data_IF_602822410327
#
_entry.id   IF_602822410327
#
_cell.length_a   1.000
_cell.length_b   1.000
_cell.length_c   1.000
_cell.angle_alpha   90.00
_cell.angle_beta   90.00
_cell.angle_gamma   90.00
#
_symmetry.space_group_name_H-M   'P 1'
#
loop_
_entity.id
_entity.type
_entity.pdbx_description
1 polymer ?
#
# COMPACT_ATOMS: atom_id res chain seq x y z
N UNK A 1 -3.73 -31.11 -4.13
CA UNK A 1 -4.47 -30.42 -4.35
C UNK A 1 -5.71 -29.82 -3.70
N UNK A 2 -6.59 -31.05 -2.27
CA UNK A 2 -7.53 -30.97 -1.80
C UNK A 2 -7.19 -29.75 -0.29
N UNK A 3 -6.18 -29.79 0.05
CA UNK A 3 -6.11 -28.86 1.10
C UNK A 3 -5.91 -27.78 0.85
N UNK A 4 -4.84 -27.16 -0.45
CA UNK A 4 -5.17 -25.62 -1.20
C UNK A 4 -6.53 -25.33 -1.36
N UNK A 5 -7.38 -26.12 -1.80
CA UNK A 5 -9.24 -25.80 -2.22
C UNK A 5 -9.88 -25.58 -0.55
N UNK A 6 -9.98 -26.84 0.15
CA UNK A 6 -10.34 -26.42 1.58
C UNK A 6 -10.17 -25.17 2.30
N UNK A 7 -8.40 -24.79 2.54
CA UNK A 7 -7.98 -23.54 2.53
C UNK A 7 -8.43 -22.22 1.60
N UNK A 8 -8.24 -22.32 0.62
CA UNK A 8 -8.90 -21.20 -0.26
C UNK A 8 -10.24 -21.02 -0.22
N UNK A 9 -11.47 -21.93 0.41
CA UNK A 9 -13.00 -22.07 0.53
C UNK A 9 -12.64 -21.42 2.26
N UNK A 10 -12.41 -22.16 2.98
CA UNK A 10 -12.58 -21.71 4.69
C UNK A 10 -11.92 -20.14 5.02
N UNK A 11 -11.01 -19.64 4.26
CA UNK A 11 -10.74 -18.08 4.16
C UNK A 11 -11.20 -17.18 3.22
N UNK A 12 -11.96 -17.61 2.59
CA UNK A 12 -13.04 -16.77 1.77
C UNK A 12 -12.22 -16.43 0.05
N UNK A 13 -11.19 -16.98 -0.25
CA UNK A 13 -10.82 -17.04 -1.00
C UNK A 13 -8.70 -16.91 -1.10
N UNK A 14 -8.11 -16.77 -2.16
CA UNK A 14 -6.61 -16.75 -1.88
C UNK A 14 -6.02 -15.49 -1.11
N UNK A 15 -6.50 -14.28 -1.52
CA UNK A 15 -6.36 -12.83 -0.66
C UNK A 15 -6.72 -13.09 1.24
N UNK A 16 -7.79 -13.54 1.35
CA UNK A 16 -8.31 -14.09 2.75
C UNK A 16 -7.13 -15.07 3.32
N UNK A 17 -6.69 -16.42 2.56
CA UNK A 17 -5.67 -17.20 3.22
C UNK A 17 -4.47 -16.32 3.23
N UNK A 18 -4.11 -15.65 2.29
CA UNK A 18 -2.53 -15.05 2.75
C UNK A 18 -2.72 -13.51 3.53
N UNK A 19 -3.90 -13.09 3.89
CA UNK A 19 -3.95 -12.60 5.33
C UNK A 19 -4.02 -13.14 6.36
N UNK A 20 -4.41 -14.07 6.43
CA UNK A 20 -4.67 -14.81 7.49
C UNK A 20 -2.92 -14.88 8.59
N UNK A 21 -3.96 -14.35 9.89
CA UNK A 21 -2.72 -14.81 10.98
C UNK A 21 -1.85 -16.03 11.62
N UNK A 22 -0.90 -15.99 11.92
CA UNK A 22 -0.23 -17.86 12.44
C UNK A 22 -1.69 -18.35 12.83
N UNK A 23 -1.99 -17.96 13.96
CA UNK A 23 -3.32 -18.89 15.24
C UNK A 23 -4.42 -19.32 13.99
N UNK A 24 -4.82 -18.32 13.19
CA UNK A 24 -6.17 -18.40 12.32
C UNK A 24 -5.37 -19.56 11.16
N UNK A 25 -4.56 -19.54 10.67
CA UNK A 25 -3.51 -20.42 9.46
C UNK A 25 -3.62 -21.82 10.09
N UNK A 26 -2.78 -22.06 11.18
CA UNK A 26 -2.33 -23.04 11.47
C UNK A 26 -3.50 -23.79 12.77
N UNK A 27 -4.77 -23.14 12.96
CA UNK A 27 -5.55 -24.03 13.22
C UNK A 27 -6.22 -24.76 12.36
N UNK A 28 -6.42 -24.39 10.98
CA UNK A 28 -6.49 -25.12 9.22
C UNK A 28 -6.13 -26.56 9.22
N UNK A 29 -6.86 -27.72 9.34
CA UNK A 29 -5.93 -28.85 8.94
C UNK A 29 -4.75 -29.32 8.03
N UNK A 30 -4.26 -29.65 8.31
CA UNK A 30 -2.68 -29.62 7.36
C UNK A 30 -2.11 -28.77 7.58
N UNK A 31 -2.10 -27.75 8.21
CA UNK A 31 -1.20 -26.65 7.98
C UNK A 31 -0.55 -26.21 9.21
N UNK A 32 0.62 -26.47 9.30
CA UNK A 32 1.33 -26.26 10.53
C UNK A 32 2.29 -24.97 10.41
N UNK A 33 2.99 -24.63 10.97
CA UNK A 33 4.26 -23.70 11.19
C UNK A 33 4.36 -23.45 10.22
N UNK A 34 5.20 -24.55 9.50
CA UNK A 34 6.10 -24.85 8.34
C UNK A 34 5.58 -24.27 7.29
N UNK A 35 4.25 -24.53 6.99
CA UNK A 35 3.32 -24.28 6.25
C UNK A 35 3.03 -22.59 5.96
N UNK A 36 3.15 -22.26 6.93
CA UNK A 36 2.41 -21.18 7.28
C UNK A 36 3.73 -20.37 7.04
N UNK A 37 4.99 -20.41 7.56
CA UNK A 37 5.75 -20.20 6.99
C UNK A 37 6.06 -20.08 5.59
N UNK A 38 5.80 -20.52 4.97
CA UNK A 38 6.10 -20.50 3.20
C UNK A 38 4.92 -20.05 3.17
N UNK A 39 3.92 -19.83 3.32
CA UNK A 39 3.41 -19.14 2.33
C UNK A 39 3.23 -17.59 2.89
N UNK A 40 3.79 -16.64 4.13
CA UNK A 40 4.09 -15.58 4.20
C UNK A 40 5.87 -15.39 3.29
N UNK A 41 6.50 -16.58 3.08
CA UNK A 41 7.84 -16.39 2.35
C UNK A 41 7.31 -15.56 0.75
N UNK A 42 5.89 -16.40 0.35
CA UNK A 42 5.97 -16.25 -0.80
C UNK A 42 5.60 -15.12 -1.39
N UNK A 43 4.71 -14.44 -0.46
CA UNK A 43 3.92 -13.29 0.20
C UNK A 43 5.31 -12.13 0.04
N UNK A 44 6.32 -12.73 0.76
CA UNK A 44 7.36 -11.66 0.98
C UNK A 44 7.91 -11.26 -0.47
N UNK A 45 8.20 -12.59 -0.98
CA UNK A 45 8.69 -12.85 -2.50
C UNK A 45 8.10 -11.98 -3.40
N UNK A 46 7.03 -11.98 -3.21
CA UNK A 46 5.86 -11.25 -4.56
C UNK A 46 5.83 -9.60 -4.43
N UNK A 47 6.09 -9.06 -3.19
CA UNK A 47 6.30 -8.07 -2.37
C UNK A 47 7.60 -7.32 -2.93
N UNK A 48 8.51 -7.92 -2.77
CA UNK A 48 10.14 -7.55 -3.05
C UNK A 48 9.59 -7.69 -4.60
N UNK A 49 9.44 -8.38 -5.07
CA UNK A 49 9.79 -8.32 -6.80
C UNK A 49 8.85 -7.53 -7.46
N UNK A 50 7.96 -7.29 -6.86
CA UNK A 50 6.96 -5.60 -7.71
C UNK A 50 7.57 -4.83 -7.24
N UNK A 51 8.35 -4.37 -5.83
CA UNK A 51 9.12 -3.11 -5.37
C UNK A 51 10.41 -2.99 -6.34
N UNK A 52 11.15 -4.14 -6.95
CA UNK A 52 12.23 -3.80 -8.03
C UNK A 52 11.49 -3.71 -8.92
N UNK A 53 10.30 -4.30 -9.72
CA UNK A 53 10.15 -3.67 -10.71
C UNK A 53 9.08 -2.23 -10.61
N UNK A 54 9.03 -1.63 -9.86
CA UNK A 54 8.39 -0.23 -9.39
C UNK A 54 9.93 0.71 -9.56
N UNK A 55 11.23 0.02 -8.64
CA UNK A 55 12.08 0.99 -8.51
C UNK A 55 12.95 0.61 -10.03
N UNK A 56 12.87 -0.58 -10.83
CA UNK A 56 13.47 -0.48 -12.06
C UNK A 56 13.19 0.95 -13.53
N UNK A 57 11.57 1.36 -12.78
CA UNK A 57 11.43 2.13 -14.01
C UNK A 57 10.98 3.56 -13.60
N UNK A 58 10.40 4.00 -14.27
CA UNK A 58 10.30 5.60 -14.01
C UNK A 58 8.59 5.62 -13.92
N UNK A 59 8.19 5.73 -12.41
CA UNK A 59 6.96 5.87 -12.06
C UNK A 59 5.74 6.13 -13.10
N UNK A 60 6.21 7.49 -14.04
CA UNK A 60 5.08 7.98 -14.94
C UNK A 60 5.01 6.90 -16.20
N UNK A 61 5.96 6.47 -16.55
CA UNK A 61 5.94 5.56 -17.39
C UNK A 61 5.80 3.86 -17.40
N UNK A 62 5.75 3.76 -15.70
CA UNK A 62 5.36 2.37 -15.08
C UNK A 62 3.83 2.62 -14.26
N UNK A 63 2.78 3.22 -14.57
CA UNK A 63 1.88 3.71 -13.28
C UNK A 63 1.37 2.48 -12.39
N UNK A 64 1.08 1.27 -13.72
CA UNK A 64 0.60 -0.27 -13.40
C UNK A 64 1.35 -0.84 -12.20
N UNK A 65 2.72 -0.52 -12.47
CA UNK A 65 3.59 -1.01 -11.48
C UNK A 65 3.65 -0.64 -10.11
N UNK A 66 3.49 0.82 -10.00
CA UNK A 66 3.03 1.60 -8.99
C UNK A 66 1.99 1.09 -8.45
N UNK A 67 0.75 0.74 -9.24
CA UNK A 67 -0.75 0.78 -8.91
C UNK A 67 -0.71 -0.95 -8.24
N UNK A 68 0.18 -1.82 -8.98
CA UNK A 68 -0.16 -3.26 -8.68
C UNK A 68 1.18 -3.30 -7.16
N UNK A 69 1.99 -2.64 -7.00
CA UNK A 69 2.58 -2.54 -5.45
C UNK A 69 1.93 -1.97 -4.38
N UNK A 70 1.44 -0.63 -4.64
CA UNK A 70 0.04 0.03 -3.74
C UNK A 70 -1.05 -0.89 -3.44
N UNK A 71 -1.25 -1.75 -4.48
CA UNK A 71 -2.24 -2.81 -4.12
C UNK A 71 -2.08 -3.88 -3.05
N UNK A 72 -1.22 -4.44 -3.52
CA UNK A 72 -0.46 -5.56 -2.61
C UNK A 72 0.04 -5.05 -1.40
N UNK A 73 0.48 -4.07 -0.56
CA UNK A 73 0.15 -3.65 0.18
C UNK A 73 -0.51 -3.10 1.25
N UNK A 74 -1.27 -2.24 0.47
CA UNK A 74 -2.48 -1.32 0.96
C UNK A 74 -3.93 -2.64 1.36
N UNK A 75 -4.00 -3.38 -0.22
CA UNK A 75 -5.27 -4.00 0.22
C UNK A 75 -5.53 -5.00 1.10
N UNK A 76 -6.66 -5.04 2.01
CA UNK A 76 -6.54 -5.84 2.81
C UNK A 76 -6.39 -5.13 4.34
N UNK A 77 -6.43 -4.43 4.61
CA UNK A 77 -5.62 -3.46 6.02
C UNK A 77 -7.15 -3.73 6.69
N UNK A 78 -7.53 -3.29 7.80
CA UNK A 78 -8.91 -3.30 8.28
C UNK A 78 -9.11 -1.71 8.56
N UNK A 79 -7.62 -1.05 8.89
CA UNK A 79 -7.66 0.43 9.32
C UNK A 79 -7.24 1.23 7.60
N UNK A 80 -7.21 2.59 7.65
CA UNK A 80 -6.54 3.43 6.75
C UNK A 80 -4.59 3.46 7.71
N UNK A 81 -4.48 3.57 5.91
CA UNK A 81 -3.11 3.82 6.31
C UNK A 81 -2.84 4.87 5.10
N UNK A 82 -2.07 6.02 5.71
CA UNK A 82 -1.38 6.97 4.47
C UNK A 82 0.05 6.53 4.30
N UNK A 83 0.25 6.38 2.50
CA UNK A 83 1.21 6.29 2.44
C UNK A 83 2.23 6.94 1.25
N UNK A 84 3.16 7.29 1.24
CA UNK A 84 3.85 7.97 0.52
C UNK A 84 5.13 7.62 -0.40
N UNK A 85 4.90 7.44 -2.19
CA UNK A 85 6.21 6.78 -3.06
C UNK A 85 6.87 8.10 -2.99
N UNK A 86 8.09 8.16 -2.66
CA UNK A 86 9.22 9.50 -2.55
C UNK A 86 10.03 9.67 -4.13
N UNK A 87 10.30 9.88 -4.86
CA UNK A 87 10.80 10.14 -6.42
C UNK A 87 11.43 10.87 -6.37
N UNK A 88 12.88 10.61 -7.28
CA UNK A 88 13.67 11.06 -7.90
C UNK A 88 13.43 12.56 -8.84
N UNK A 89 14.69 13.06 -9.44
CA UNK A 89 14.11 14.45 -10.61
C UNK A 89 13.71 13.47 -12.19
N UNK A 90 13.90 11.97 -12.37
CA UNK A 90 13.39 11.54 -13.24
C UNK A 90 12.41 10.56 -13.13
N UNK A 91 11.39 10.85 -12.15
CA UNK A 91 10.18 9.97 -11.55
C UNK A 91 10.87 8.51 -11.12
N UNK A 92 12.10 8.43 -10.74
CA UNK A 92 12.21 6.88 -10.23
C UNK A 92 11.88 6.62 -9.06
N UNK A 93 11.39 5.85 -8.36
CA UNK A 93 10.96 5.68 -7.05
C UNK A 93 12.56 5.31 -5.65
N UNK A 94 12.56 6.01 -5.04
CA UNK A 94 13.66 5.95 -4.14
C UNK A 94 13.14 5.21 -3.22
N UNK A 95 11.90 5.25 -2.68
CA UNK A 95 11.22 4.87 -1.28
C UNK A 95 9.81 4.86 -1.50
N UNK A 96 9.43 3.73 -0.78
CA UNK A 96 8.13 3.54 -0.32
C UNK A 96 7.74 3.88 1.07
N UNK A 97 6.45 4.28 1.88
CA UNK A 97 6.91 4.66 3.22
C UNK A 97 5.18 4.72 3.91
N UNK A 98 4.60 4.03 4.83
CA UNK A 98 3.59 3.94 5.62
C UNK A 98 3.69 5.49 6.67
N UNK A 99 3.37 6.33 6.19
CA UNK A 99 3.75 7.42 7.44
C UNK A 99 2.33 7.68 8.37
N UNK A 100 1.15 7.44 7.93
CA UNK A 100 0.07 7.69 8.74
C UNK A 100 -0.72 6.79 9.04
N UNK A 101 -1.32 5.97 10.56
CA UNK A 101 -2.05 5.19 10.53
C UNK A 101 -3.19 5.22 11.09
N UNK A 102 -4.29 5.61 10.42
CA UNK A 102 -5.90 6.37 10.85
C UNK A 102 -6.87 5.20 11.51
N UNK A 103 -7.60 5.39 11.92
CA UNK A 103 -9.24 4.72 12.78
C UNK A 103 -9.80 3.72 11.82
N UNK A 104 -11.03 2.96 11.66
CA UNK A 104 -11.16 2.44 10.41
C UNK A 104 -12.33 3.71 9.37
N UNK A 105 -12.43 4.92 9.79
CA UNK A 105 -13.05 6.25 9.07
C UNK A 105 -12.05 7.66 9.41
N UNK A 106 -11.10 7.31 9.75
CA UNK A 106 -10.25 8.65 9.34
C UNK A 106 -8.68 8.34 9.58
N UNK A 107 -7.73 8.83 8.93
CA UNK A 107 -6.65 9.26 9.28
C UNK A 107 -6.14 10.67 9.45
N UNK A 108 -4.86 10.72 10.46
CA UNK A 108 -4.88 12.53 10.60
C UNK A 108 -3.33 12.41 9.73
N UNK A 109 -3.26 13.19 8.71
CA UNK A 109 -2.45 13.11 8.34
C UNK A 109 -1.43 14.95 8.13
N UNK A 110 -0.24 14.91 8.12
CA UNK A 110 0.29 16.39 8.93
C UNK A 110 1.02 16.53 7.82
N UNK A 111 1.10 17.73 7.22
CA UNK A 111 2.23 17.78 6.05
C UNK A 111 3.64 17.79 6.51
N UNK A 112 3.76 18.38 7.66
CA UNK A 112 4.91 18.81 8.31
C UNK A 112 5.64 17.33 8.10
N UNK A 113 5.43 16.82 8.57
CA UNK A 113 6.15 15.15 8.53
C UNK A 113 6.13 14.63 7.53
N UNK A 114 5.00 14.71 6.26
CA UNK A 114 5.50 14.58 5.14
C UNK A 114 6.77 15.59 4.17
N UNK A 115 6.36 16.42 4.56
CA UNK A 115 7.69 17.84 3.78
C UNK A 115 8.77 17.01 4.51
N UNK A 116 9.18 16.75 6.19
CA UNK A 116 10.59 16.02 6.69
C UNK A 116 10.54 14.64 6.17
N UNK A 117 9.75 13.98 5.55
CA UNK A 117 10.13 12.50 5.15
C UNK A 117 10.69 13.20 3.52
N UNK A 118 10.07 13.96 2.31
CA UNK A 118 10.42 14.17 1.33
C UNK A 118 12.04 14.73 1.35
N UNK A 119 12.24 15.76 2.13
CA UNK A 119 13.67 16.53 2.38
C UNK A 119 14.63 15.49 2.70
N UNK A 120 14.27 14.58 3.91
CA UNK A 120 15.22 13.12 4.05
C UNK A 120 15.47 12.52 2.96
N UNK A 121 14.64 12.35 2.05
CA UNK A 121 14.97 11.46 0.66
C UNK A 121 15.44 12.10 0.21
N UNK A 122 15.47 13.45 -0.29
CA UNK A 122 16.18 14.08 -1.07
C UNK A 122 14.76 14.07 -2.73
N UNK A 123 13.99 13.67 -1.97
CA UNK A 123 12.85 13.84 -3.16
C UNK A 123 12.25 14.68 -3.61
N UNK A 124 11.68 14.77 -5.35
CA UNK A 124 11.86 16.19 -6.36
C UNK A 124 10.30 15.66 -6.84
N UNK A 125 9.75 14.60 -6.04
CA UNK A 125 7.98 14.67 -6.66
C UNK A 125 7.91 13.08 -4.95
N UNK A 126 6.18 13.13 -5.25
CA UNK A 126 5.81 12.26 -4.56
C UNK A 126 4.36 11.79 -4.99
N UNK A 127 4.13 10.60 -4.96
CA UNK A 127 2.96 10.24 -5.41
C UNK A 127 2.13 9.49 -3.87
N UNK A 128 0.96 10.19 -3.79
CA UNK A 128 0.26 9.75 -2.21
C UNK A 128 -0.64 8.61 -2.44
N UNK A 129 -0.44 7.86 -1.60
CA UNK A 129 -1.79 6.64 -1.57
C UNK A 129 -2.34 6.38 0.05
N UNK A 130 -3.33 5.97 -0.26
CA UNK A 130 -4.38 5.40 0.82
C UNK A 130 -5.21 4.64 0.65
N UNK A 131 -5.78 3.33 1.23
CA UNK A 131 -6.68 2.58 1.63
C UNK A 131 -7.96 2.92 2.24
N UNK A 132 -9.02 2.54 1.54
CA UNK A 132 -10.17 2.79 2.28
C UNK A 132 -10.84 1.50 2.87
N UNK A 133 -10.72 1.04 3.77
CA UNK A 133 -11.14 -0.46 4.29
C UNK A 133 -13.04 -0.39 3.81
N UNK A 134 -13.46 0.73 3.56
CA UNK A 134 -15.18 -0.10 3.51
C UNK A 134 -15.19 -0.24 2.08
N UNK A 135 -13.94 -0.24 1.60
CA UNK A 135 -14.31 -0.67 -0.50
C UNK A 135 -14.39 0.39 -0.97
N UNK A 136 -14.62 1.52 -0.96
CA UNK A 136 -15.35 2.54 -1.97
C UNK A 136 -14.14 3.28 -2.19
N UNK A 137 -13.88 3.67 -3.51
CA UNK A 137 -12.51 4.15 -4.49
C UNK A 137 -13.02 5.39 -4.56
N UNK A 138 -13.66 5.51 -5.12
CA UNK A 138 -14.00 7.12 -4.82
C UNK A 138 -13.40 7.72 -3.78
N UNK A 139 -12.70 9.24 -4.54
CA UNK A 139 -12.54 10.19 -3.50
C UNK A 139 -13.61 10.82 -2.96
N UNK A 140 -13.02 10.71 -1.53
CA UNK A 140 -14.20 11.98 -1.02
C UNK A 140 -13.60 13.30 -0.96
N UNK A 141 -14.66 14.30 -0.55
CA UNK A 141 -13.88 15.55 -0.23
C UNK A 141 -12.87 16.01 0.21
N UNK A 142 -12.78 14.92 1.88
CA UNK A 142 -11.52 15.25 2.80
C UNK A 142 -10.36 14.93 1.89
N UNK A 143 -10.00 14.13 1.45
CA UNK A 143 -9.03 13.58 0.39
C UNK A 143 -8.88 14.27 -0.43
N UNK A 144 -9.89 15.05 -1.42
CA UNK A 144 -9.98 15.64 -2.52
C UNK A 144 -8.86 17.48 -1.78
N UNK A 145 -9.98 17.83 -0.24
CA UNK A 145 -8.93 18.92 0.19
C UNK A 145 -7.22 18.49 1.12
N UNK A 146 -7.40 17.32 1.20
CA UNK A 146 -5.90 16.89 1.73
C UNK A 146 -4.96 16.86 1.03
N UNK A 147 -5.27 16.35 -0.13
CA UNK A 147 -4.49 16.28 -1.39
C UNK A 147 -4.12 17.82 -2.16
N UNK A 148 -4.86 18.57 -1.84
CA UNK A 148 -4.64 19.75 -2.50
C UNK A 148 -3.77 20.83 -1.73
N UNK A 149 -4.11 20.51 -0.26
CA UNK A 149 -3.30 21.20 0.90
C UNK A 149 -1.95 20.04 1.18
N UNK A 150 -1.59 18.96 0.65
CA UNK A 150 -0.50 18.71 0.53
C UNK A 150 0.02 19.02 -0.53
N UNK A 151 -0.35 19.13 -1.85
CA UNK A 151 0.06 20.03 -2.77
C UNK A 151 1.02 21.12 -2.45
N UNK A 152 0.09 22.31 -2.36
CA UNK A 152 0.25 23.42 -1.89
C UNK A 152 1.50 23.08 -0.80
N UNK A 153 1.83 22.82 0.14
CA UNK A 153 2.83 22.79 1.26
C UNK A 153 3.83 21.54 1.13
N UNK A 154 3.84 20.90 -0.33
CA UNK A 154 5.30 20.59 -0.76
C UNK A 154 5.75 21.09 -1.63
N UNK A 155 4.79 22.00 -2.61
CA UNK A 155 5.49 22.97 -3.39
C UNK A 155 6.41 24.01 -3.13
N UNK A 156 6.47 24.81 -1.36
CA UNK A 156 6.86 25.83 -1.09
C UNK A 156 8.33 25.08 -0.61
N UNK A 157 8.42 23.64 -0.90
CA UNK A 157 10.13 23.41 -1.12
C UNK A 157 10.48 22.71 -2.13
N UNK A 158 9.57 23.14 -3.39
CA UNK A 158 9.86 22.53 -4.30
C UNK A 158 9.77 20.88 -4.85
N UNK A 159 8.88 20.38 -3.99
CA UNK A 159 8.44 18.77 -4.35
C UNK A 159 6.93 18.93 -4.77
N UNK A 160 7.01 17.93 -6.19
CA UNK A 160 5.73 17.72 -6.64
C UNK A 160 5.09 16.44 -6.15
N UNK A 161 3.50 17.02 -6.10
CA UNK A 161 2.64 15.89 -6.02
C UNK A 161 2.25 15.54 -7.44
N UNK A 162 2.69 14.07 -7.57
CA UNK A 162 1.91 13.98 -9.25
C UNK A 162 0.78 13.49 -9.06
N UNK A 163 0.31 12.46 -8.26
CA UNK A 163 -0.78 11.77 -7.99
C UNK A 163 -0.80 11.43 -6.65
N UNK A 164 -2.50 10.48 -6.89
CA UNK A 164 -3.14 10.32 -5.13
C UNK A 164 -3.68 8.81 -5.63
N UNK A 165 -3.17 7.78 -5.44
CA UNK A 165 -4.12 6.86 -5.34
C UNK A 165 -5.03 6.18 -4.32
N UNK A 166 -5.99 5.54 -4.18
CA UNK A 166 -6.88 5.38 -3.54
C UNK A 166 -7.25 3.84 -3.89
N UNK A 167 -6.52 2.95 -2.72
CA UNK A 167 -7.05 1.44 -2.81
C UNK A 167 -8.07 1.09 -2.23
N UNK A 168 -8.70 0.80 -2.62
CA UNK A 168 -10.19 0.28 -2.31
C UNK A 168 -9.98 -0.90 -1.62
N UNK A 169 -10.54 -1.41 -0.18
CA UNK A 169 -10.77 -2.78 0.00
C UNK A 169 -11.22 -3.90 -1.04
N UNK A 170 -10.97 -5.05 -0.56
CA UNK A 170 -12.02 -6.25 -1.81
C UNK A 170 -14.10 -5.74 -0.69
N UNK A 171 -14.26 -5.99 -1.20
CA UNK A 171 -15.89 -5.97 -1.28
C UNK A 171 -15.47 -7.40 -1.33
N UNK A 172 -16.06 -8.05 -0.10
CA UNK A 172 -16.58 -8.93 0.30
C UNK A 172 -18.10 -9.63 -0.49
#
# INVERSE_FOLDING_TARGET
VDLGRELIERFGGLSGLCRADKKSACAAPGVGEAKYALLQAVMEMARRTLAEDMQAGDALTSPTAVRDYLRLILRGKEYEVFCCVFLDAQNRVIQVEELFRGTLTQTSVYPREIIKRALAHNAAALILAHNHPSGVAEPSQADRTLTRRLADALALVDVRVLDHFIVAGASS
#
